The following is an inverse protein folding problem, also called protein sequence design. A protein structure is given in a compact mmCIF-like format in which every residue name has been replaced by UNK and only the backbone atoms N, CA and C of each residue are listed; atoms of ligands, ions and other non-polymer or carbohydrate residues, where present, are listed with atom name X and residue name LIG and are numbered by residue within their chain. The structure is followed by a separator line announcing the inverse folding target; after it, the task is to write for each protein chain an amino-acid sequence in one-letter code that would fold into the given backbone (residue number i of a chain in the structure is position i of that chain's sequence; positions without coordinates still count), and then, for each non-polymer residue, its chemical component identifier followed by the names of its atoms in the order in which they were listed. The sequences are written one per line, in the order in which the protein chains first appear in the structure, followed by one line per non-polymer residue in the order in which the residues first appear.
data_IF_575560054418
#
_entry.id   IF_575560054418
#
_cell.length_a   1.000
_cell.length_b   1.000
_cell.length_c   1.000
_cell.angle_alpha   90.00
_cell.angle_beta   90.00
_cell.angle_gamma   90.00
#
_symmetry.space_group_name_H-M   'P 1'
#
loop_
_entity.id
_entity.type
_entity.pdbx_description
1 polymer ?
#
# COMPACT_ATOMS: atom_id res chain seq x y z
N UNK A 1 -7.59 20.75 14.38
CA UNK A 1 -6.61 19.77 15.26
C UNK A 1 -6.54 18.60 14.02
N UNK A 2 -5.37 18.36 13.48
CA UNK A 2 -5.15 17.06 12.57
C UNK A 2 -5.06 16.05 13.78
N UNK A 3 -5.85 15.11 13.88
CA UNK A 3 -5.61 13.86 14.27
C UNK A 3 -4.41 13.15 14.06
N UNK A 4 -3.50 13.30 14.74
CA UNK A 4 -2.41 12.32 14.04
C UNK A 4 -2.44 11.36 13.90
N UNK A 5 -2.82 10.64 13.12
CA UNK A 5 -3.43 9.29 11.93
C UNK A 5 -2.08 8.81 12.92
N UNK A 6 -2.14 7.90 13.97
CA UNK A 6 -1.25 6.76 14.31
C UNK A 6 -0.80 6.21 13.09
N UNK A 7 -0.19 5.42 12.37
CA UNK A 7 0.10 4.70 11.15
C UNK A 7 1.23 4.00 11.48
N UNK A 8 0.43 2.59 10.84
CA UNK A 8 -0.70 2.14 10.82
C UNK A 8 -1.95 2.37 11.62
N UNK A 9 -3.06 2.52 11.07
CA UNK A 9 -4.19 2.85 12.13
C UNK A 9 -4.30 1.53 13.09
N UNK A 10 -3.68 1.30 14.45
CA UNK A 10 -3.93 -0.01 15.07
C UNK A 10 -5.06 -0.41 15.59
N UNK A 11 -5.94 -1.21 14.80
CA UNK A 11 -7.20 -1.55 15.35
C UNK A 11 -7.50 -2.15 17.05
N UNK A 12 -6.08 -2.47 17.84
CA UNK A 12 -6.30 -3.05 19.43
C UNK A 12 -7.51 -2.66 20.26
N UNK A 13 -8.32 -3.84 20.66
CA UNK A 13 -9.21 -3.17 21.87
C UNK A 13 -8.38 -2.41 22.76
N UNK A 14 -9.31 -1.56 23.35
CA UNK A 14 -8.23 -0.82 24.55
C UNK A 14 -7.77 -1.33 25.75
N UNK A 15 -8.61 -2.39 26.10
CA UNK A 15 -8.76 -3.58 26.97
C UNK A 15 -7.23 -4.45 27.06
N UNK A 16 -7.16 -4.64 25.78
CA UNK A 16 -5.94 -5.38 25.72
C UNK A 16 -4.76 -4.44 25.64
N UNK A 17 -4.97 -3.23 24.95
CA UNK A 17 -3.84 -2.14 25.36
C UNK A 17 -3.84 -1.99 26.94
N UNK A 18 -4.21 -1.83 27.65
CA UNK A 18 -4.42 -1.86 29.22
C UNK A 18 -3.70 -2.92 29.67
N UNK A 19 -3.89 -4.20 29.25
CA UNK A 19 -3.50 -5.22 29.85
C UNK A 19 -2.10 -5.13 29.39
N UNK A 20 -1.48 -5.25 28.17
CA UNK A 20 -0.21 -5.13 27.44
C UNK A 20 1.02 -3.88 28.41
N UNK A 21 -0.07 -2.63 28.59
CA UNK A 21 0.49 -1.77 29.76
C UNK A 21 0.61 -2.38 31.45
N UNK A 22 -0.20 -2.89 31.76
CA UNK A 22 0.00 -3.44 33.34
C UNK A 22 1.46 -4.19 33.09
N UNK A 23 1.12 -5.49 31.90
CA UNK A 23 2.10 -6.43 31.89
C UNK A 23 3.55 -5.64 31.92
N UNK A 24 3.52 -4.58 31.03
CA UNK A 24 5.24 -4.18 31.04
C UNK A 24 5.50 -3.22 31.60
N UNK A 25 4.59 -2.49 32.30
CA UNK A 25 4.80 -1.81 33.55
C UNK A 25 4.88 -2.56 35.15
N UNK A 26 4.79 -3.69 35.51
CA UNK A 26 4.71 -4.39 36.32
C UNK A 26 6.12 -5.28 36.34
N UNK A 27 6.69 -4.15 37.42
CA UNK A 27 7.93 -4.49 38.54
C UNK A 27 8.44 -6.02 39.04
N UNK A 28 6.79 -6.36 39.63
CA UNK A 28 7.16 -7.45 40.47
C UNK A 28 6.97 -9.06 39.16
N UNK A 29 6.26 -8.66 38.39
CA UNK A 29 6.74 -10.04 37.40
C UNK A 29 8.13 -9.63 36.74
N UNK A 30 8.71 -11.38 37.35
CA UNK A 30 10.14 -11.71 36.98
C UNK A 30 9.71 -12.50 35.71
N UNK A 31 9.50 -11.57 34.23
CA UNK A 31 9.60 -11.88 33.01
C UNK A 31 10.60 -12.52 32.32
N UNK A 32 10.60 -13.68 31.72
CA UNK A 32 11.87 -14.39 31.26
C UNK A 32 12.17 -13.21 29.83
N UNK A 33 13.11 -12.28 29.99
CA UNK A 33 13.62 -11.44 29.14
C UNK A 33 13.91 -12.49 27.80
N UNK A 34 14.31 -13.69 27.94
CA UNK A 34 14.63 -14.02 26.70
C UNK A 34 13.73 -14.65 26.14
N UNK A 35 12.57 -15.06 26.71
CA UNK A 35 10.96 -15.57 25.87
C UNK A 35 10.72 -14.21 25.13
N UNK A 36 9.88 -13.18 25.73
CA UNK A 36 9.87 -11.61 25.47
C UNK A 36 10.67 -11.37 24.07
N UNK A 37 12.00 -11.71 24.06
CA UNK A 37 12.57 -11.22 22.92
C UNK A 37 12.41 -12.29 21.80
N UNK A 38 12.23 -13.42 22.07
CA UNK A 38 12.04 -14.75 21.31
C UNK A 38 10.72 -14.67 20.53
N UNK A 39 9.72 -14.25 21.68
CA UNK A 39 8.31 -14.29 21.41
C UNK A 39 8.02 -12.96 20.33
N UNK A 40 9.14 -11.87 19.83
CA UNK A 40 8.47 -11.08 18.70
C UNK A 40 9.92 -11.75 17.67
N UNK A 41 10.94 -11.91 17.81
CA UNK A 41 11.56 -12.75 16.85
C UNK A 41 10.94 -13.71 16.02
N UNK A 42 10.07 -14.61 16.50
CA UNK A 42 9.51 -15.81 16.25
C UNK A 42 8.38 -15.55 14.97
N UNK A 43 8.10 -14.31 15.24
CA UNK A 43 6.45 -13.99 14.62
C UNK A 43 6.98 -14.02 12.80
N UNK A 44 8.46 -13.33 12.94
CA UNK A 44 9.37 -13.06 11.77
C UNK A 44 8.29 -12.25 10.80
N UNK A 45 7.85 -10.79 11.17
CA UNK A 45 7.48 -10.32 10.18
C UNK A 45 7.39 -10.07 8.91
N UNK A 46 6.79 -9.99 7.94
CA UNK A 46 7.54 -10.40 6.44
C UNK A 46 8.08 -8.83 6.13
N UNK A 47 9.24 -8.55 5.46
CA UNK A 47 9.54 -7.79 4.56
C UNK A 47 8.64 -6.39 3.91
N UNK A 48 8.42 -5.39 4.05
CA UNK A 48 7.17 -4.66 3.30
C UNK A 48 7.13 -4.74 1.91
N UNK A 49 8.47 -5.43 1.58
CA UNK A 49 8.67 -5.25 -0.12
C UNK A 49 7.95 -7.05 -0.58
N UNK A 50 7.65 -7.61 0.55
CA UNK A 50 7.63 -9.20 0.04
C UNK A 50 6.13 -9.60 0.12
N UNK A 51 5.12 -8.59 0.93
CA UNK A 51 3.64 -8.72 1.05
C UNK A 51 2.69 -7.04 0.87
N UNK A 52 1.79 -7.20 0.12
CA UNK A 52 1.15 -5.82 0.19
C UNK A 52 0.88 -5.55 1.48
N UNK A 53 1.41 -4.29 1.42
CA UNK A 53 1.71 -3.39 3.18
C UNK A 53 0.02 -3.77 3.86
N UNK A 54 -1.37 -4.01 3.46
CA UNK A 54 -2.75 -4.22 4.07
C UNK A 54 -2.05 -5.40 5.17
N UNK A 55 -1.66 -6.65 4.04
CA UNK A 55 -1.47 -7.44 4.48
C UNK A 55 -0.20 -7.45 5.77
N UNK A 56 0.82 -6.51 5.88
CA UNK A 56 1.69 -6.65 6.64
C UNK A 56 0.86 -5.84 7.96
N UNK A 57 0.13 -5.06 7.83
CA UNK A 57 -0.31 -4.62 8.64
C UNK A 57 -1.35 -5.13 9.56
N UNK A 58 -2.24 -6.27 8.82
CA UNK A 58 -2.75 -7.23 9.81
C UNK A 58 -1.32 -8.08 10.80
N UNK A 59 -0.31 -8.51 10.01
CA UNK A 59 0.53 -9.27 10.89
C UNK A 59 1.04 -8.95 11.98
N UNK A 60 1.48 -7.44 11.72
CA UNK A 60 2.00 -6.64 12.36
C UNK A 60 0.96 -6.36 13.76
N UNK A 61 -0.39 -6.05 13.70
CA UNK A 61 -1.27 -5.89 14.80
C UNK A 61 -1.31 -7.51 15.42
N UNK A 62 -1.48 -8.76 14.61
CA UNK A 62 -1.58 -9.45 14.97
C UNK A 62 -0.33 -10.15 16.27
N UNK A 63 0.96 -9.50 16.09
CA UNK A 63 1.78 -9.87 16.74
C UNK A 63 1.43 -9.10 17.62
N UNK A 64 1.94 -8.22 17.79
CA UNK A 64 1.54 -6.77 18.75
C UNK A 64 0.61 -7.83 20.05
N UNK A 65 0.00 -8.26 19.27
CA UNK A 65 -1.31 -8.54 20.76
C UNK A 65 -0.87 -10.07 21.02
N UNK A 66 -0.34 -10.86 20.14
CA UNK A 66 0.57 -11.83 20.70
C UNK A 66 1.53 -11.93 21.33
N UNK A 67 2.82 -11.22 21.26
CA UNK A 67 3.50 -10.59 21.80
C UNK A 67 3.35 -9.73 23.46
N UNK A 68 1.86 -9.49 23.40
CA UNK A 68 1.45 -8.40 24.38
C UNK A 68 2.50 -7.46 24.51
N UNK A 69 2.51 -6.97 23.52
CA UNK A 69 3.50 -5.53 23.37
C UNK A 69 2.93 -4.17 22.96
N UNK A 70 1.57 -4.43 22.48
CA UNK A 70 0.40 -3.53 21.63
C UNK A 70 0.70 -2.22 22.31
N UNK A 71 1.00 -1.78 23.94
CA UNK A 71 0.98 -0.80 24.46
C UNK A 71 2.17 0.13 24.02
N UNK A 72 3.46 -0.58 23.69
CA UNK A 72 4.62 -0.20 23.37
C UNK A 72 4.14 1.10 21.72
N UNK A 73 3.07 0.75 21.15
CA UNK A 73 2.36 1.88 20.06
C UNK A 73 1.76 2.35 20.08
N UNK A 74 0.92 2.45 21.45
CA UNK A 74 0.48 3.35 21.94
C UNK A 74 0.81 4.70 22.12
N UNK A 75 -0.25 5.94 22.41
CA UNK A 75 -0.04 7.45 22.04
C UNK A 75 0.77 7.59 23.65
N UNK A 76 -0.26 6.61 24.57
CA UNK A 76 0.21 7.13 26.30
C UNK A 76 1.91 6.62 26.91
N UNK A 77 2.48 7.64 27.19
CA UNK A 77 3.76 6.99 27.76
C UNK A 77 3.94 6.04 29.35
N UNK A 78 4.79 5.58 28.56
CA UNK A 78 5.01 3.82 29.88
C UNK A 78 5.59 5.02 30.86
N UNK A 79 5.48 4.03 32.13
CA UNK A 79 6.03 5.24 33.65
C UNK A 79 7.25 4.78 34.31
N UNK A 80 7.33 3.13 33.69
CA UNK A 80 8.46 2.63 34.29
C UNK A 80 9.10 1.67 33.49
N UNK A 81 10.90 1.59 33.45
CA UNK A 81 11.49 1.19 32.88
C UNK A 81 11.72 -0.37 32.92
N UNK A 82 11.10 -1.17 32.90
CA UNK A 82 11.14 -2.96 33.47
C UNK A 82 12.08 -3.52 32.86
N UNK A 83 12.45 -4.58 32.77
CA UNK A 83 13.42 -5.36 32.36
C UNK A 83 12.34 -5.70 31.12
N UNK A 84 11.57 -6.32 30.96
CA UNK A 84 10.73 -6.61 30.15
C UNK A 84 10.13 -5.63 29.06
N UNK A 85 9.84 -4.13 29.34
CA UNK A 85 9.61 -3.25 28.66
C UNK A 85 11.45 -3.05 27.75
N UNK A 86 12.05 -3.12 28.38
CA UNK A 86 13.41 -2.29 27.77
C UNK A 86 13.67 -3.82 26.83
N UNK A 87 13.38 -4.84 26.52
CA UNK A 87 14.16 -6.08 26.12
C UNK A 87 13.23 -5.52 24.99
N UNK A 88 11.63 -5.71 25.24
CA UNK A 88 10.45 -5.60 24.35
C UNK A 88 10.43 -4.47 23.18
N UNK A 89 11.05 -3.13 23.80
CA UNK A 89 11.11 -2.17 22.68
C UNK A 89 12.58 -2.13 22.20
N UNK A 90 13.83 -2.84 22.67
CA UNK A 90 15.25 -2.79 21.59
C UNK A 90 14.19 -3.77 20.60
N UNK A 91 13.98 -4.84 20.82
CA UNK A 91 13.80 -6.20 19.82
C UNK A 91 13.10 -5.44 18.94
N UNK A 92 11.35 -4.50 19.56
CA UNK A 92 10.66 -4.29 17.77
C UNK A 92 11.55 -3.08 17.03
N UNK A 93 12.20 -2.31 17.85
CA UNK A 93 13.44 -1.43 16.98
C UNK A 93 14.37 -2.08 16.20
N UNK A 94 14.68 -3.21 16.38
CA UNK A 94 15.25 -4.22 15.56
C UNK A 94 14.59 -4.76 14.43
N UNK A 95 13.25 -4.95 14.36
CA UNK A 95 12.65 -5.84 13.78
C UNK A 95 11.61 -4.96 12.50
N UNK A 96 11.09 -3.83 13.67
CA UNK A 96 11.22 -2.81 12.51
C UNK A 96 11.74 -2.50 11.17
N UNK A 97 13.08 -1.92 11.52
CA UNK A 97 14.37 -2.29 10.79
C UNK A 97 14.68 -3.46 9.65
N UNK A 98 14.62 -4.71 10.16
CA UNK A 98 14.88 -5.57 9.36
C UNK A 98 13.59 -5.88 8.34
N UNK A 99 12.35 -5.23 8.46
CA UNK A 99 11.06 -5.71 7.66
C UNK A 99 10.93 -4.58 6.66
N UNK A 100 11.59 -3.32 7.12
CA UNK A 100 11.45 -1.67 6.08
C UNK A 100 13.04 -1.74 6.32
N UNK A 101 14.19 -2.27 5.27
CA UNK A 101 15.20 -2.08 4.89
C UNK A 101 15.48 -0.70 3.94
N UNK A 102 14.44 -0.24 3.00
CA UNK A 102 14.25 1.33 2.54
C UNK A 102 13.82 2.27 3.11
N UNK A 103 13.33 2.23 4.43
CA UNK A 103 13.10 3.32 5.54
C UNK A 103 14.22 3.96 6.37
N UNK A 104 13.91 5.20 6.13
CA UNK A 104 15.41 6.24 7.17
C UNK A 104 15.06 6.35 8.42
N UNK A 105 15.40 5.50 9.14
CA UNK A 105 15.22 5.68 10.46
C UNK A 105 16.67 6.61 11.10
N UNK A 106 16.12 7.79 11.30
CA UNK A 106 17.14 8.80 12.28
C UNK A 106 17.30 8.12 13.59
N UNK A 107 19.01 8.53 14.05
CA UNK A 107 19.21 8.37 15.55
C UNK A 107 18.27 8.54 16.66
N UNK A 108 17.69 7.85 17.83
CA UNK A 108 16.38 7.85 18.92
C UNK A 108 15.13 8.65 18.36
N UNK A 109 15.06 7.76 16.98
CA UNK A 109 13.57 7.48 16.87
C UNK A 109 12.62 7.21 17.56
N UNK A 110 11.30 7.05 17.93
CA UNK A 110 10.37 6.34 18.79
C UNK A 110 9.75 5.52 17.93
N UNK A 111 9.57 4.17 18.26
CA UNK A 111 8.72 2.82 17.49
C UNK A 111 7.85 3.30 17.52
N UNK A 112 7.28 5.14 17.45
CA UNK A 112 5.99 5.34 16.76
C UNK A 112 6.00 6.14 15.35
N UNK A 113 7.14 6.55 15.91
CA UNK A 113 7.63 7.16 14.64
C UNK A 113 8.04 6.77 13.70
N UNK A 114 8.86 5.28 13.96
CA UNK A 114 9.83 4.31 13.33
C UNK A 114 8.12 3.45 12.10
N UNK A 115 7.10 3.43 12.62
CA UNK A 115 5.92 2.84 11.76
C UNK A 115 5.25 3.89 11.35
N UNK A 116 5.17 4.74 11.11
CA UNK A 116 4.99 6.62 10.69
C UNK A 116 5.63 6.33 9.59
N UNK A 117 7.08 6.50 9.95
CA UNK A 117 8.08 6.52 8.52
C UNK A 117 8.04 5.31 7.52
N UNK A 118 7.63 4.06 8.42
CA UNK A 118 7.59 2.85 7.26
C UNK A 118 5.93 2.76 6.68
N UNK A 119 4.99 3.48 7.33
CA UNK A 119 3.94 3.73 6.30
C UNK A 119 4.19 5.02 5.21
N UNK A 120 4.76 5.95 5.84
CA UNK A 120 4.96 7.04 4.76
C UNK A 120 5.75 6.56 3.17
N UNK A 121 6.80 5.99 3.86
CA UNK A 121 7.65 5.11 2.50
C UNK A 121 6.67 4.18 1.54
N UNK A 122 5.80 3.59 2.26
CA UNK A 122 5.04 2.62 1.68
C UNK A 122 3.98 3.09 0.90
N UNK A 123 3.02 4.12 1.41
CA UNK A 123 2.80 5.70 0.88
C UNK A 123 3.55 6.29 -0.81
N UNK A 124 4.88 6.09 -0.25
CA UNK A 124 5.26 6.57 -1.29
C UNK A 124 5.62 5.74 -2.67
N UNK A 125 5.85 4.85 -1.81
CA UNK A 125 6.23 3.60 -2.73
C UNK A 125 5.44 3.57 -3.64
N UNK A 126 3.97 3.20 -3.13
CA UNK A 126 2.82 3.14 -4.51
C UNK A 126 2.23 3.96 -5.38
N UNK A 127 2.52 5.77 -4.56
CA UNK A 127 2.26 6.24 -5.59
C UNK A 127 3.10 6.65 -6.65
N UNK A 128 4.56 6.09 -6.32
CA UNK A 128 5.68 6.04 -7.25
C UNK A 128 5.19 5.08 -8.55
N UNK A 129 4.62 3.73 -7.88
CA UNK A 129 4.69 2.88 -9.09
C UNK A 129 3.07 3.20 -10.01
N UNK A 130 2.68 3.63 -9.57
CA UNK A 130 1.15 4.00 -9.95
C UNK A 130 1.53 5.31 -10.82
N UNK A 131 2.57 6.55 -10.37
CA UNK A 131 2.66 7.52 -11.51
C UNK A 131 3.49 7.37 -12.61
N UNK A 132 4.37 5.46 -11.89
CA UNK A 132 5.36 5.16 -13.43
C UNK A 132 4.01 4.53 -14.53
N UNK A 133 3.22 3.63 -13.90
CA UNK A 133 2.10 3.22 -14.93
C UNK A 133 1.17 4.25 -15.51
N UNK A 134 1.42 5.69 -14.53
CA UNK A 134 0.31 6.44 -15.60
C UNK A 134 1.27 7.08 -16.97
N UNK A 135 2.91 7.68 -16.70
CA UNK A 135 3.35 7.96 -17.57
C UNK A 135 3.56 6.78 -18.66
N UNK A 136 3.50 5.50 -18.53
CA UNK A 136 3.69 4.65 -19.56
C UNK A 136 2.39 4.98 -20.38
N UNK A 137 1.21 5.07 -19.65
CA UNK A 137 0.11 5.08 -20.29
C UNK A 137 -0.17 6.30 -21.36
N UNK A 138 0.31 7.28 -20.89
CA UNK A 138 0.51 9.16 -21.48
C UNK A 138 1.63 8.43 -23.01
N UNK A 139 2.54 7.51 -22.46
CA UNK A 139 3.49 7.77 -23.62
C UNK A 139 3.29 6.84 -24.75
N UNK A 140 1.95 5.97 -24.18
CA UNK A 140 0.91 5.47 -25.63
C UNK A 140 0.90 6.62 -26.60
N UNK A 141 1.05 5.81 -28.32
CA UNK A 141 0.93 6.67 -29.62
C UNK A 141 0.24 5.83 -30.17
N UNK A 142 -0.80 5.83 -30.79
CA UNK A 142 -2.43 5.24 -31.57
C UNK A 142 -2.04 5.70 -32.81
N UNK A 143 -1.04 5.44 -33.53
CA UNK A 143 -0.67 5.89 -35.03
C UNK A 143 -1.71 5.06 -36.04
N UNK A 144 -2.12 3.96 -36.27
CA UNK A 144 -3.51 3.05 -36.55
C UNK A 144 -4.41 2.21 -36.09
N UNK A 145 -5.26 2.41 -36.49
CA UNK A 145 -5.99 0.97 -36.06
C UNK A 145 -5.73 -0.23 -35.27
N UNK A 146 -4.86 -0.77 -36.13
CA UNK A 146 -4.07 -2.12 -35.33
C UNK A 146 -3.07 -2.03 -34.24
N UNK A 147 -2.76 -0.77 -33.77
CA UNK A 147 -2.20 -0.72 -32.46
C UNK A 147 -2.80 -0.78 -31.62
N UNK A 148 -4.30 -0.53 -31.43
CA UNK A 148 -5.39 -0.86 -30.72
C UNK A 148 -5.83 -2.61 -29.85
N UNK A 149 -5.01 -3.33 -30.87
CA UNK A 149 -5.03 -4.63 -30.26
C UNK A 149 -3.75 -4.91 -29.34
N UNK A 150 -2.47 -4.18 -29.47
CA UNK A 150 -1.42 -4.12 -28.61
C UNK A 150 -1.34 -3.52 -27.47
N UNK A 151 -2.65 -2.34 -27.24
CA UNK A 151 -3.20 -1.63 -26.00
C UNK A 151 -4.03 -2.24 -25.06
N UNK A 152 -4.48 -3.42 -25.16
CA UNK A 152 -5.39 -3.70 -24.03
C UNK A 152 -4.44 -4.51 -23.28
N UNK A 153 -3.47 -5.07 -23.74
CA UNK A 153 -2.83 -6.19 -22.88
C UNK A 153 -1.55 -4.91 -22.14
N UNK A 154 -1.14 -3.97 -22.39
CA UNK A 154 -0.69 -3.06 -21.82
C UNK A 154 -1.18 -1.88 -20.61
N UNK A 155 -2.76 -1.48 -21.24
CA UNK A 155 -3.41 -1.05 -20.08
C UNK A 155 -4.22 -1.97 -19.01
N UNK A 156 -4.41 -3.01 -19.38
CA UNK A 156 -5.37 -3.69 -18.35
C UNK A 156 -4.21 -4.25 -16.76
N UNK A 157 -3.33 -4.47 -17.36
CA UNK A 157 -2.24 -4.48 -15.46
C UNK A 157 -2.19 -2.98 -14.88
N UNK A 158 -2.48 -1.87 -15.56
CA UNK A 158 -1.70 -0.33 -15.26
C UNK A 158 -2.99 0.55 -14.53
N UNK A 159 -4.31 0.14 -15.53
CA UNK A 159 -5.10 0.56 -14.91
C UNK A 159 -5.30 0.76 -13.36
N UNK A 160 -5.04 -0.16 -13.07
CA UNK A 160 -6.06 -0.63 -11.32
C UNK A 160 -4.87 0.41 -10.33
N UNK A 161 -3.42 0.38 -11.09
CA UNK A 161 -2.32 1.30 -10.23
C UNK A 161 -2.86 3.13 -10.32
N UNK A 162 -3.37 3.20 -11.75
CA UNK A 162 -3.74 4.37 -12.02
C UNK A 162 -4.57 5.01 -11.03
N UNK A 163 -5.61 4.04 -10.91
CA UNK A 163 -6.98 4.56 -10.22
C UNK A 163 -6.69 4.73 -8.53
N UNK A 164 -5.62 3.69 -8.05
CA UNK A 164 -4.70 4.28 -6.72
C UNK A 164 -4.64 6.04 -6.87
N UNK A 165 -4.39 6.52 -7.67
CA UNK A 165 -4.05 8.23 -7.58
C UNK A 165 -4.88 8.99 -8.65
N UNK A 166 -5.77 8.77 -9.70
CA UNK A 166 -5.93 9.63 -10.59
C UNK A 166 -7.72 9.39 -10.13
N UNK A 167 -8.68 9.96 -9.31
CA UNK A 167 -9.65 10.00 -8.73
C UNK A 167 -10.91 9.85 -9.75
N UNK A 168 -10.54 10.73 -11.21
CA UNK A 168 -11.06 10.47 -12.70
C UNK A 168 -10.51 10.08 -13.67
N UNK A 169 -9.67 8.74 -13.47
CA UNK A 169 -9.11 8.20 -14.25
C UNK A 169 -9.52 8.03 -15.81
N UNK A 170 -11.00 7.52 -15.42
CA UNK A 170 -12.13 7.48 -16.93
C UNK A 170 -11.79 8.36 -17.94
N UNK A 171 -12.11 9.57 -17.51
CA UNK A 171 -11.78 11.01 -18.30
C UNK A 171 -10.65 11.37 -18.89
N UNK A 172 -9.61 11.46 -18.25
CA UNK A 172 -8.48 11.35 -18.09
C UNK A 172 -7.94 10.74 -19.67
N UNK A 173 -8.68 9.00 -19.46
CA UNK A 173 -8.23 8.11 -20.44
C UNK A 173 -8.75 8.89 -21.40
N UNK A 174 -10.31 8.89 -21.47
CA UNK A 174 -11.23 9.26 -22.69
C UNK A 174 -10.41 10.61 -23.20
N UNK A 175 -10.12 11.46 -22.62
CA UNK A 175 -9.60 12.69 -23.45
C UNK A 175 -7.72 12.14 -24.29
N UNK A 176 -7.19 11.66 -23.68
CA UNK A 176 -5.80 11.24 -24.23
C UNK A 176 -6.36 10.44 -25.54
N UNK A 177 -7.16 9.12 -25.75
CA UNK A 177 -7.64 8.01 -26.15
C UNK A 177 -8.04 9.28 -27.59
N UNK A 178 -9.06 10.33 -27.51
CA UNK A 178 -9.60 11.37 -28.16
C UNK A 178 -8.50 12.00 -29.06
N UNK A 179 -7.69 12.67 -28.03
CA UNK A 179 -7.06 13.10 -28.86
C UNK A 179 -5.77 12.35 -29.88
N UNK A 180 -6.31 10.83 -29.83
CA UNK A 180 -5.04 10.38 -31.31
C UNK A 180 -5.94 9.86 -32.25
N UNK A 181 -7.07 8.96 -31.53
CA UNK A 181 -8.48 8.75 -32.61
C UNK A 181 -9.08 9.85 -33.32
N UNK A 182 -9.36 10.85 -32.82
CA UNK A 182 -10.19 11.53 -33.57
C UNK A 182 -10.04 12.00 -35.25
N UNK A 183 -8.84 11.55 -35.08
CA UNK A 183 -8.11 11.50 -36.72
C UNK A 183 -8.83 10.57 -37.38
N UNK A 184 -8.28 9.36 -36.48
CA UNK A 184 -8.00 7.72 -37.22
C UNK A 184 -9.98 7.18 -37.15
N UNK A 185 -10.24 7.29 -35.92
CA UNK A 185 -11.83 6.80 -35.79
C UNK A 185 -12.35 7.90 -35.00
N UNK A 186 -13.11 8.24 -35.62
CA UNK A 186 -13.45 9.87 -34.91
C UNK A 186 -15.07 9.10 -33.86
N UNK A 187 -15.64 8.37 -34.32
CA UNK A 187 -16.74 7.56 -33.56
C UNK A 187 -16.14 6.82 -32.77
N UNK A 188 -15.80 6.29 -32.16
CA UNK A 188 -14.79 5.91 -31.31
C UNK A 188 -14.07 6.46 -30.36
N UNK A 189 -13.42 7.57 -31.11
CA UNK A 189 -12.78 8.94 -29.78
C UNK A 189 -13.80 9.32 -29.62
N UNK A 190 -15.31 9.44 -29.68
CA UNK A 190 -16.13 10.38 -28.83
C UNK A 190 -16.81 9.56 -28.11
N UNK A 191 -17.14 8.57 -28.28
CA UNK A 191 -18.13 7.32 -27.32
C UNK A 191 -16.82 7.01 -26.50
N UNK A 192 -15.87 7.47 -26.01
CA UNK A 192 -14.65 7.15 -24.98
C UNK A 192 -15.01 8.81 -24.24
N UNK A 193 -15.43 9.48 -24.56
CA UNK A 193 -15.33 10.40 -23.94
C UNK A 193 -16.46 10.44 -23.28
N UNK A 194 -17.85 9.61 -23.10
CA UNK A 194 -18.25 9.66 -22.66
C UNK A 194 -18.78 8.51 -21.28
N UNK A 195 -17.84 7.45 -21.60
CA UNK A 195 -17.46 6.44 -20.30
C UNK A 195 -17.27 7.14 -19.04
N UNK A 196 -17.83 6.24 -18.36
CA UNK A 196 -18.04 6.96 -16.55
C UNK A 196 -16.81 5.88 -15.98
N UNK A 197 -16.37 4.82 -16.92
CA UNK A 197 -15.74 3.90 -15.83
C UNK A 197 -14.54 3.46 -16.77
N UNK A 198 -13.02 3.07 -16.36
CA UNK A 198 -12.15 2.43 -17.00
C UNK A 198 -12.14 0.95 -17.72
N UNK A 199 -13.03 0.51 -17.15
CA UNK A 199 -13.71 -0.80 -17.61
C UNK A 199 -14.26 -0.62 -18.92
N UNK A 200 -15.32 0.22 -18.93
CA UNK A 200 -15.84 0.56 -20.33
C UNK A 200 -14.93 1.33 -21.31
N UNK A 201 -14.32 1.90 -21.07
CA UNK A 201 -12.70 1.96 -22.27
C UNK A 201 -12.21 1.19 -22.57
N UNK A 202 -12.16 0.06 -21.71
CA UNK A 202 -10.89 -1.01 -21.91
C UNK A 202 -12.06 -2.07 -23.23
N UNK A 203 -13.38 -2.25 -22.76
CA UNK A 203 -14.48 -3.00 -23.14
C UNK A 203 -14.60 -2.12 -25.25
N UNK A 204 -14.58 -1.12 -25.06
CA UNK A 204 -14.95 -0.14 -26.19
C UNK A 204 -13.62 -0.28 -27.23
N UNK A 205 -12.47 -0.09 -26.77
CA UNK A 205 -11.32 -0.41 -27.59
C UNK A 205 -11.20 -1.95 -27.70
N UNK A 206 -11.04 -2.74 -26.92
CA UNK A 206 -11.19 -4.49 -27.52
C UNK A 206 -11.90 -4.65 -28.54
N UNK A 207 -13.30 -3.98 -28.03
CA UNK A 207 -14.33 -4.84 -29.36
C UNK A 207 -14.07 -4.15 -30.53
N UNK A 208 -13.53 -3.09 -30.61
CA UNK A 208 -13.28 -2.48 -32.05
C UNK A 208 -11.80 -2.71 -32.48
N UNK A 209 -10.72 -3.24 -31.69
CA UNK A 209 -9.79 -3.98 -31.94
C UNK A 209 -9.92 -5.47 -32.56
N UNK A 210 -10.85 -6.07 -31.86
CA UNK A 210 -10.98 -7.74 -32.68
C UNK A 210 -12.22 -7.36 -33.67
N UNK A 211 -12.84 -6.49 -34.00
CA UNK A 211 -13.66 -6.57 -35.59
C UNK A 211 -12.55 -6.16 -36.23
N UNK A 212 -11.59 -5.36 -36.36
CA UNK A 212 -10.23 -5.04 -37.14
C UNK A 212 -9.84 -6.43 -37.64
N UNK A 213 -9.35 -7.01 -36.44
CA UNK A 213 -8.54 -8.77 -37.07
C UNK A 213 -9.31 -9.66 -37.08
N UNK A 214 -10.72 -9.74 -37.54
CA UNK A 214 -12.24 -10.05 -38.04
C UNK A 214 -12.74 -9.71 -39.10
N UNK A 215 -12.12 -9.00 -40.85
CA UNK A 215 -12.87 -8.82 -41.52
C UNK A 215 -14.02 -9.54 -41.82
N UNK A 216 -15.29 -9.55 -41.75
CA UNK A 216 -16.50 -9.87 -42.45
C UNK A 216 -15.86 -10.97 -42.92
N UNK A 217 -16.12 -12.16 -42.71
CA UNK A 217 -16.38 -13.15 -43.66
C UNK A 217 -17.88 -13.35 -44.37
N UNK A 218 -17.71 -12.46 -45.64
CA UNK A 218 -19.40 -13.01 -46.35
C UNK A 218 -19.99 -14.49 -46.07
#
# INVERSE_FOLDING_TARGET
MLVEEIAPQISVDPATIAASRRWLQDAEIMANIIYVRDSILIAELPNIEEVPFHEWCEEFETTIIVTKTSALFDSSPLECDTPQFLVARKTWARELRRCSPKTYFPNNITLLEMLQSIHKTAKLSKAAVASAALTEICSIRITNLGDLGRLIPYLQPRIPLCEMLVKNLPKCLGLLFYSQLESIHPTLAKNLLECDTSHEIMKMISDVAVQIVTPDIP
#
